data_IF_648370061093
#
_entry.id   IF_648370061093
#
_cell.length_a   1.000
_cell.length_b   1.000
_cell.length_c   1.000
_cell.angle_alpha   90.00
_cell.angle_beta   90.00
_cell.angle_gamma   90.00
#
_symmetry.space_group_name_H-M   'P 1'
#
loop_
_entity.id
_entity.type
_entity.pdbx_description
1 polymer ?
#
# COMPACT_ATOMS: atom_id res chain seq x y z
N UNK A 1 -29.40 -50.08 -21.61
CA UNK A 1 -28.01 -49.45 -21.01
C UNK A 1 -28.86 -48.11 -20.58
N UNK A 2 -28.93 -47.79 -19.63
CA UNK A 2 -29.17 -47.13 -18.71
C UNK A 2 -28.26 -46.41 -17.59
N UNK A 3 -27.36 -45.74 -17.59
CA UNK A 3 -26.17 -45.17 -17.17
C UNK A 3 -25.81 -45.03 -15.52
N UNK A 4 -25.45 -46.22 -15.29
CA UNK A 4 -24.78 -46.00 -13.80
C UNK A 4 -23.72 -44.97 -13.62
N UNK A 5 -23.66 -43.82 -13.60
CA UNK A 5 -22.63 -42.53 -13.32
C UNK A 5 -22.90 -42.03 -12.19
N UNK A 6 -21.72 -42.86 -11.13
CA UNK A 6 -21.30 -41.79 -9.90
C UNK A 6 -22.04 -42.15 -8.82
N UNK A 7 -22.34 -42.68 -8.01
CA UNK A 7 -22.12 -43.00 -6.28
C UNK A 7 -20.85 -42.29 -6.05
N UNK A 8 -21.29 -40.95 -5.27
CA UNK A 8 -20.10 -40.17 -4.68
C UNK A 8 -21.20 -40.18 -3.37
N UNK A 9 -21.30 -41.30 -2.33
CA UNK A 9 -21.56 -40.45 -1.06
C UNK A 9 -20.63 -39.88 0.19
N UNK A 10 -20.47 -38.50 -0.40
CA UNK A 10 -19.83 -37.39 0.18
C UNK A 10 -21.14 -36.87 1.39
N UNK A 11 -21.54 -38.17 2.00
CA UNK A 11 -22.08 -37.67 3.33
C UNK A 11 -21.18 -38.07 4.33
N UNK A 12 -20.17 -37.14 4.69
CA UNK A 12 -19.80 -36.75 5.66
C UNK A 12 -20.68 -36.61 6.92
N UNK A 13 -20.57 -37.71 8.08
CA UNK A 13 -21.57 -37.36 9.07
C UNK A 13 -21.26 -36.21 9.69
N UNK A 14 -21.19 -34.85 10.34
CA UNK A 14 -21.62 -33.57 10.18
C UNK A 14 -21.18 -34.03 12.42
N UNK A 15 -21.82 -34.65 12.73
CA UNK A 15 -21.24 -34.88 14.01
C UNK A 15 -19.77 -35.94 14.27
N UNK A 16 -19.36 -36.69 12.94
CA UNK A 16 -18.34 -37.26 12.97
C UNK A 16 -17.04 -36.69 12.58
N UNK A 17 -17.75 -35.26 12.13
CA UNK A 17 -16.42 -34.58 11.48
C UNK A 17 -16.29 -33.66 12.71
N UNK A 18 -17.46 -33.12 13.30
CA UNK A 18 -17.14 -32.19 14.72
C UNK A 18 -16.67 -33.06 15.87
N UNK A 19 -16.57 -33.76 16.03
CA UNK A 19 -15.90 -34.74 17.11
C UNK A 19 -14.70 -35.75 16.76
N UNK A 20 -14.16 -35.73 15.39
CA UNK A 20 -13.13 -36.41 15.49
C UNK A 20 -12.13 -35.32 14.65
N UNK A 21 -12.65 -34.21 13.84
CA UNK A 21 -11.93 -32.81 13.72
C UNK A 21 -11.34 -31.92 14.85
N UNK A 22 -12.47 -31.82 16.23
CA UNK A 22 -11.93 -31.65 17.46
C UNK A 22 -10.89 -32.09 17.76
N UNK A 23 -10.99 -33.44 18.40
CA UNK A 23 -10.15 -34.53 18.49
C UNK A 23 -8.18 -34.15 17.85
N UNK A 24 -8.40 -34.15 16.81
CA UNK A 24 -7.23 -33.94 16.20
C UNK A 24 -7.22 -32.18 16.18
N UNK A 25 -7.82 -31.70 16.32
CA UNK A 25 -7.56 -30.08 16.25
C UNK A 25 -6.79 -29.86 17.41
N UNK A 26 -7.10 -30.56 18.41
CA UNK A 26 -6.40 -30.07 19.92
C UNK A 26 -5.59 -31.59 20.26
N UNK A 27 -4.94 -32.19 19.05
CA UNK A 27 -3.77 -33.13 19.35
C UNK A 27 -2.62 -32.88 19.39
N UNK A 28 -1.74 -34.00 19.98
CA UNK A 28 -0.15 -33.45 20.02
C UNK A 28 0.08 -34.06 18.97
N UNK A 29 -0.27 -34.65 17.90
CA UNK A 29 0.16 -34.91 16.44
C UNK A 29 0.19 -33.52 15.72
N UNK A 30 -1.18 -33.06 15.53
CA UNK A 30 -1.31 -31.72 15.08
C UNK A 30 -0.04 -30.67 15.17
N UNK A 31 -0.07 -30.60 16.73
CA UNK A 31 1.34 -29.72 17.57
C UNK A 31 2.49 -30.09 16.16
N UNK A 32 3.05 -31.20 16.65
CA UNK A 32 4.24 -31.77 15.82
C UNK A 32 4.13 -31.46 14.21
N UNK A 33 3.23 -31.93 13.79
CA UNK A 33 2.99 -31.32 12.21
C UNK A 33 3.25 -29.89 11.95
N UNK A 34 2.11 -28.59 13.04
CA UNK A 34 2.98 -27.58 12.69
C UNK A 34 4.10 -26.72 12.82
N UNK A 35 4.62 -27.59 14.14
CA UNK A 35 5.66 -27.26 14.46
C UNK A 35 6.82 -27.36 13.60
N UNK A 36 7.18 -28.63 13.04
CA UNK A 36 7.83 -28.78 11.70
C UNK A 36 7.71 -28.06 10.62
N UNK A 37 6.72 -27.55 10.51
CA UNK A 37 6.61 -26.47 9.61
C UNK A 37 6.40 -25.01 9.49
N UNK A 38 7.00 -24.87 10.83
CA UNK A 38 6.92 -23.24 11.07
C UNK A 38 8.19 -22.60 10.82
N UNK A 39 9.27 -22.79 10.65
CA UNK A 39 10.65 -22.49 10.34
C UNK A 39 11.03 -23.10 9.30
N UNK A 40 11.57 -22.07 8.03
CA UNK A 40 12.17 -22.78 6.82
C UNK A 40 13.59 -23.34 7.31
N UNK A 41 14.10 -24.84 6.47
CA UNK A 41 14.88 -25.50 7.00
C UNK A 41 16.55 -25.28 7.28
N UNK A 42 16.29 -23.60 6.28
CA UNK A 42 17.66 -23.03 6.74
C UNK A 42 17.80 -21.42 7.82
N UNK A 43 16.91 -21.18 8.45
CA UNK A 43 16.26 -20.35 9.75
C UNK A 43 16.87 -20.52 11.06
N UNK A 44 18.24 -21.09 11.16
CA UNK A 44 18.74 -21.49 12.09
C UNK A 44 18.21 -20.09 13.70
N UNK A 45 18.08 -19.23 13.65
CA UNK A 45 17.28 -18.37 14.80
C UNK A 45 16.02 -18.46 15.20
N UNK A 46 14.80 -18.97 13.73
CA UNK A 46 13.87 -19.65 14.10
C UNK A 46 13.48 -20.32 14.91
N UNK A 47 14.62 -21.41 14.85
CA UNK A 47 14.61 -23.07 15.32
C UNK A 47 15.26 -22.72 16.84
N UNK A 48 16.00 -22.04 16.62
CA UNK A 48 16.74 -21.65 18.06
C UNK A 48 15.71 -21.70 19.13
N UNK A 49 14.48 -20.03 18.45
CA UNK A 49 13.71 -19.83 19.49
C UNK A 49 12.47 -20.64 19.73
N UNK A 50 12.24 -21.75 18.75
CA UNK A 50 10.84 -22.88 18.68
C UNK A 50 11.96 -23.62 19.96
N UNK A 51 12.69 -23.83 20.12
CA UNK A 51 13.73 -25.14 20.66
C UNK A 51 13.38 -24.64 22.34
N UNK A 52 14.01 -23.38 22.30
CA UNK A 52 13.68 -22.57 23.92
C UNK A 52 12.56 -22.52 24.27
N UNK A 53 11.58 -22.37 23.50
CA UNK A 53 9.90 -22.10 24.28
C UNK A 53 9.05 -23.13 23.71
N UNK A 54 9.50 -24.64 23.59
CA UNK A 54 8.87 -25.52 22.51
C UNK A 54 8.17 -25.49 23.95
N UNK A 55 8.28 -25.99 24.94
CA UNK A 55 7.79 -26.43 26.82
C UNK A 55 6.19 -25.44 26.56
N UNK A 56 6.25 -23.74 26.36
CA UNK A 56 5.46 -23.19 26.48
C UNK A 56 4.31 -23.22 25.69
N UNK A 57 4.51 -23.40 24.12
CA UNK A 57 4.11 -23.20 23.46
C UNK A 57 3.24 -24.90 23.09
N UNK A 58 3.64 -26.42 23.77
CA UNK A 58 2.77 -26.87 24.13
C UNK A 58 1.80 -27.06 24.86
N UNK A 59 2.43 -26.50 26.71
CA UNK A 59 1.42 -26.29 27.23
C UNK A 59 0.39 -25.15 26.88
N UNK A 60 0.28 -24.37 25.93
CA UNK A 60 -0.72 -23.50 25.75
C UNK A 60 -1.39 -24.37 24.81
N UNK A 61 -0.70 -25.24 23.76
CA UNK A 61 -2.19 -25.90 22.69
C UNK A 61 -2.87 -27.22 23.78
N UNK A 62 -1.94 -27.50 24.59
CA UNK A 62 -2.88 -28.39 25.37
C UNK A 62 -3.91 -28.10 26.59
N UNK A 63 -3.54 -26.92 27.08
CA UNK A 63 -4.15 -26.44 28.47
C UNK A 63 -4.75 -25.39 28.23
N UNK A 64 -3.70 -23.97 27.71
CA UNK A 64 -4.17 -22.72 28.05
C UNK A 64 -5.01 -22.45 26.63
N UNK A 65 -4.81 -22.93 25.52
CA UNK A 65 -5.49 -22.00 24.33
C UNK A 65 -7.44 -21.70 24.67
N UNK A 66 -7.73 -22.24 25.27
CA UNK A 66 -9.10 -22.31 25.42
C UNK A 66 -9.65 -20.78 26.42
N UNK A 67 -8.73 -20.72 27.23
CA UNK A 67 -8.39 -19.52 28.10
C UNK A 67 -7.75 -18.08 27.58
N UNK A 68 -6.85 -18.59 26.44
CA UNK A 68 -5.69 -17.53 25.79
C UNK A 68 -6.11 -17.73 24.41
N UNK A 69 -7.21 -17.59 23.64
CA UNK A 69 -7.69 -18.36 22.07
C UNK A 69 -6.44 -17.52 21.57
N UNK A 70 -5.77 -16.31 21.58
CA UNK A 70 -5.15 -15.19 20.78
C UNK A 70 -3.20 -15.98 21.40
N UNK A 71 -3.18 -16.91 20.54
CA UNK A 71 -1.45 -17.44 20.44
C UNK A 71 -0.59 -15.81 20.64
N UNK A 72 -0.53 -15.00 19.84
CA UNK A 72 0.23 -13.88 19.84
C UNK A 72 0.29 -12.90 20.77
N UNK A 73 -0.56 -12.61 21.21
CA UNK A 73 -1.42 -11.57 22.39
C UNK A 73 -0.45 -12.55 23.74
N UNK A 74 -1.41 -13.88 23.63
CA UNK A 74 -0.62 -14.75 24.94
C UNK A 74 0.99 -15.03 25.43
N UNK A 75 1.33 -15.32 24.09
CA UNK A 75 2.98 -15.72 24.18
C UNK A 75 4.01 -14.51 23.82
N UNK A 76 3.63 -13.69 22.89
CA UNK A 76 4.91 -12.62 22.25
C UNK A 76 4.52 -11.57 23.17
N UNK A 77 3.10 -10.83 23.44
CA UNK A 77 3.02 -9.73 24.06
C UNK A 77 3.26 -9.92 25.43
N UNK A 78 2.27 -11.01 26.23
CA UNK A 78 2.16 -11.28 27.80
C UNK A 78 3.07 -11.58 28.06
N UNK A 79 3.34 -12.89 27.74
CA UNK A 79 4.60 -14.08 28.05
C UNK A 79 5.89 -13.47 27.89
N UNK A 80 6.30 -13.43 26.89
CA UNK A 80 7.56 -13.48 26.29
C UNK A 80 7.65 -11.62 26.03
N UNK A 81 6.46 -10.53 26.47
CA UNK A 81 6.87 -9.09 26.39
C UNK A 81 7.84 -8.62 25.45
N UNK A 82 8.40 -9.09 24.34
CA UNK A 82 8.90 -8.76 23.11
C UNK A 82 7.96 -7.94 21.97
N UNK A 83 6.71 -8.01 21.71
CA UNK A 83 6.09 -8.03 20.98
C UNK A 83 4.45 -6.85 21.49
N UNK A 84 4.68 -5.67 20.66
CA UNK A 84 3.62 -5.02 21.21
C UNK A 84 2.04 -5.56 20.58
N UNK A 85 0.69 -4.92 21.12
CA UNK A 85 -0.53 -4.82 20.69
C UNK A 85 -0.25 -4.41 19.19
N UNK A 86 -0.95 -4.69 17.82
CA UNK A 86 -1.07 -3.74 16.49
C UNK A 86 -1.19 -2.21 17.51
N UNK A 87 -0.73 -1.20 16.41
CA UNK A 87 -0.80 0.35 16.56
C UNK A 87 -0.14 0.73 17.97
N UNK A 88 0.97 0.14 18.65
CA UNK A 88 1.25 0.18 19.93
C UNK A 88 2.97 0.32 19.41
N UNK A 89 3.67 0.93 20.19
CA UNK A 89 5.35 0.63 19.88
C UNK A 89 6.09 1.06 21.06
N UNK A 90 7.31 1.01 21.05
CA UNK A 90 8.41 1.24 22.37
C UNK A 90 8.33 -0.14 23.37
N UNK A 91 8.98 0.49 24.16
CA UNK A 91 8.86 -0.51 25.37
C UNK A 91 7.91 -0.79 26.20
N UNK A 92 7.14 0.17 26.16
CA UNK A 92 5.96 0.16 27.17
C UNK A 92 4.86 0.46 26.51
N UNK A 93 4.90 -0.40 24.92
CA UNK A 93 3.52 -0.33 24.11
C UNK A 93 2.53 1.40 24.09
N UNK A 94 3.23 2.10 24.02
CA UNK A 94 2.42 3.46 23.82
C UNK A 94 1.52 3.53 22.36
N UNK A 95 0.82 3.83 22.59
CA UNK A 95 -0.21 3.79 21.36
C UNK A 95 0.57 4.76 19.71
N UNK A 96 0.90 4.57 19.00
CA UNK A 96 0.66 5.41 17.68
C UNK A 96 0.36 6.79 17.88
N UNK A 97 0.85 7.52 16.48
CA UNK A 97 0.34 9.06 16.42
C UNK A 97 -0.96 8.60 15.70
N UNK A 98 -2.18 8.94 16.53
CA UNK A 98 -3.74 9.13 15.17
C UNK A 98 -3.99 7.49 16.15
N UNK A 99 -3.47 6.96 17.33
CA UNK A 99 -3.78 6.59 17.96
C UNK A 99 -3.98 4.53 17.81
N UNK A 100 -4.02 3.80 18.34
CA UNK A 100 -3.91 2.12 18.11
C UNK A 100 -4.97 1.72 17.39
N UNK A 101 -6.50 2.40 17.18
CA UNK A 101 -6.81 1.63 16.30
C UNK A 101 -7.19 2.05 15.03
N UNK A 102 -6.77 3.63 14.55
CA UNK A 102 -5.92 3.55 13.55
C UNK A 102 -4.82 4.43 13.18
N UNK A 103 -3.78 3.99 13.20
CA UNK A 103 -2.21 4.79 13.54
C UNK A 103 -2.39 5.44 12.04
N UNK A 104 -1.79 6.59 12.50
CA UNK A 104 -1.17 7.58 10.80
C UNK A 104 -2.57 8.09 10.25
N UNK A 105 -3.51 8.14 10.91
CA UNK A 105 -4.63 8.16 10.68
C UNK A 105 -5.45 7.38 9.48
N UNK A 106 -5.07 6.24 9.34
CA UNK A 106 -5.07 5.19 8.34
C UNK A 106 -3.97 5.18 6.96
N UNK A 107 -3.70 6.63 7.18
CA UNK A 107 -2.65 7.17 5.70
C UNK A 107 -1.24 7.21 6.01
N UNK A 108 -0.96 6.09 6.68
CA UNK A 108 0.51 6.30 6.87
C UNK A 108 1.04 5.09 7.77
N UNK A 109 2.06 4.74 7.55
CA UNK A 109 3.19 3.92 8.16
C UNK A 109 3.47 4.49 9.95
N UNK A 110 3.47 3.14 11.30
CA UNK A 110 4.11 3.99 12.66
C UNK A 110 5.03 3.04 12.75
N UNK A 111 5.78 4.08 12.89
CA UNK A 111 7.55 3.78 13.50
C UNK A 111 7.59 2.80 14.67
N UNK A 112 7.59 1.55 14.17
CA UNK A 112 7.62 0.46 15.74
C UNK A 112 6.40 -0.16 15.69
N UNK A 113 5.77 0.08 15.10
CA UNK A 113 3.99 -0.65 15.11
C UNK A 113 4.20 -2.22 15.36
N UNK A 114 3.74 -2.64 16.37
CA UNK A 114 3.65 -3.75 17.47
C UNK A 114 5.00 -4.58 17.70
N UNK A 115 5.96 -3.52 17.78
CA UNK A 115 7.29 -3.83 18.25
C UNK A 115 7.69 -3.30 19.51
N UNK A 116 8.65 -3.68 20.29
CA UNK A 116 9.02 -2.83 21.53
C UNK A 116 9.98 -1.52 21.16
N UNK A 117 10.10 -1.46 19.59
CA UNK A 117 11.11 -0.31 19.40
C UNK A 117 10.39 0.50 18.78
N UNK A 118 11.02 1.52 17.90
CA UNK A 118 10.36 2.80 17.42
C UNK A 118 9.73 3.81 18.10
N UNK A 119 9.59 5.41 17.69
CA UNK A 119 9.40 6.34 18.35
C UNK A 119 7.92 6.64 18.12
N UNK A 120 6.67 5.73 17.37
CA UNK A 120 5.52 6.12 17.16
C UNK A 120 5.52 6.86 16.36
N UNK A 121 6.03 8.01 14.90
CA UNK A 121 5.91 8.98 14.09
C UNK A 121 5.33 8.11 12.87
N UNK A 122 4.87 9.09 12.43
CA UNK A 122 4.33 8.38 10.94
C UNK A 122 4.69 8.90 10.07
N UNK A 123 5.36 7.80 9.07
CA UNK A 123 5.82 7.74 7.60
C UNK A 123 4.21 8.08 6.65
N UNK A 124 3.88 8.85 5.79
CA UNK A 124 2.86 9.15 5.49
C UNK A 124 2.17 8.86 4.04
N UNK A 125 1.39 7.90 3.76
CA UNK A 125 1.64 7.86 2.28
C UNK A 125 1.23 8.74 1.22
N UNK A 126 1.61 8.70 -0.12
CA UNK A 126 1.54 9.83 -0.72
C UNK A 126 0.16 9.90 -0.82
N UNK A 127 -0.11 11.63 -1.36
CA UNK A 127 -0.91 12.38 -1.21
C UNK A 127 -1.43 12.68 -0.01
N UNK A 128 -0.84 12.24 1.54
CA UNK A 128 -0.80 12.88 3.04
C UNK A 128 0.29 13.53 3.55
N UNK A 129 0.13 14.52 4.69
CA UNK A 129 0.97 14.56 5.17
C UNK A 129 0.96 15.31 6.94
N UNK A 130 1.36 15.85 7.67
CA UNK A 130 1.10 16.22 8.74
C UNK A 130 2.04 15.17 10.24
N UNK A 131 1.36 15.76 11.30
CA UNK A 131 1.90 14.59 12.30
C UNK A 131 1.34 13.08 12.61
N UNK A 132 0.06 12.79 12.15
CA UNK A 132 -0.95 11.78 12.05
C UNK A 132 -1.39 11.71 10.47
N UNK A 133 -0.86 12.23 9.35
CA UNK A 133 -1.08 11.94 7.78
C UNK A 133 -2.97 12.03 8.00
N UNK A 134 -3.46 13.12 8.31
CA UNK A 134 -4.89 13.61 8.19
C UNK A 134 -5.12 14.74 7.22
N UNK A 135 -3.62 15.31 6.37
CA UNK A 135 -3.80 16.64 5.80
C UNK A 135 -3.53 16.38 4.62
N UNK A 136 -3.73 16.79 3.61
CA UNK A 136 -3.56 16.68 2.10
C UNK A 136 -2.08 17.26 1.56
N UNK A 137 -1.33 17.12 0.74
CA UNK A 137 -0.12 17.64 0.38
C UNK A 137 -0.34 18.62 -0.84
N UNK A 138 0.07 19.36 -1.54
CA UNK A 138 -0.18 20.38 -2.47
C UNK A 138 -0.17 19.11 -3.97
N UNK A 139 -1.48 19.51 -5.08
CA UNK A 139 -1.73 18.38 -5.54
C UNK A 139 -2.35 17.61 -5.15
N UNK A 140 -2.59 17.39 -3.69
CA UNK A 140 -4.27 16.76 -3.35
C UNK A 140 -5.23 17.71 -3.14
N UNK A 141 -6.52 16.95 -2.75
CA UNK A 141 -7.69 17.94 -1.95
C UNK A 141 -8.04 16.75 -1.11
N UNK A 142 -9.10 17.06 0.05
CA UNK A 142 -9.97 16.21 0.81
C UNK A 142 -11.18 16.22 0.20
N UNK A 143 -11.21 14.75 -0.18
CA UNK A 143 -12.49 15.01 -1.36
C UNK A 143 -13.72 14.22 0.44
N UNK A 144 -13.40 13.79 1.11
CA UNK A 144 -14.02 13.16 2.49
C UNK A 144 -13.23 13.90 3.67
N UNK A 145 -13.46 13.88 4.81
CA UNK A 145 -13.23 14.64 6.18
C UNK A 145 -13.93 14.11 7.27
N UNK A 146 -13.53 13.51 7.40
CA UNK A 146 -14.34 12.78 9.26
C UNK A 146 -13.42 13.04 10.32
N UNK A 147 -13.96 13.16 11.48
CA UNK A 147 -13.06 13.33 12.90
C UNK A 147 -11.80 12.57 13.04
N UNK A 148 -11.99 11.34 12.43
CA UNK A 148 -10.68 10.78 12.94
C UNK A 148 -10.09 10.00 11.52
N UNK A 149 -10.20 10.22 10.21
CA UNK A 149 -9.84 9.94 8.87
C UNK A 149 -9.97 11.40 7.70
N UNK A 150 -8.87 11.58 6.68
CA UNK A 150 -9.47 12.41 5.82
C UNK A 150 -8.86 11.14 4.20
N UNK A 151 -9.68 11.07 3.17
CA UNK A 151 -9.21 10.43 2.01
C UNK A 151 -9.18 11.71 1.03
N UNK A 152 -7.80 11.87 0.13
CA UNK A 152 -6.81 12.72 0.14
C UNK A 152 -7.22 12.63 -1.30
N UNK A 153 -7.14 12.61 -2.14
CA UNK A 153 -7.60 12.91 -3.87
C UNK A 153 -6.40 14.12 -5.01
N UNK A 154 -5.97 13.08 -5.84
CA UNK A 154 -5.44 13.90 -6.63
C UNK A 154 -6.14 15.89 -7.69
N UNK A 155 -5.46 16.50 -7.57
CA UNK A 155 -5.88 17.63 -8.31
C UNK A 155 -5.78 17.11 -9.51
N UNK A 156 -6.51 17.88 -10.21
CA UNK A 156 -6.45 18.06 -12.11
C UNK A 156 -5.23 18.48 -12.28
N UNK A 157 -3.74 18.05 -13.24
CA UNK A 157 -2.78 18.17 -14.02
C UNK A 157 -2.30 19.67 -13.69
N UNK A 158 -4.11 20.36 -14.17
CA UNK A 158 -3.44 22.18 -14.47
C UNK A 158 -3.58 22.75 -12.43
N UNK A 159 -3.97 22.27 -11.75
CA UNK A 159 -3.67 22.69 -10.53
C UNK A 159 -2.42 22.72 -9.67
N UNK A 160 -1.97 23.77 -9.27
CA UNK A 160 -0.85 23.39 -8.02
C UNK A 160 -1.53 22.92 -6.66
N UNK A 161 -2.72 23.92 -6.29
CA UNK A 161 -3.58 23.28 -5.02
C UNK A 161 -5.11 23.65 -5.88
N UNK A 162 -6.01 22.75 -4.92
CA UNK A 162 -6.99 22.55 -5.59
C UNK A 162 -8.07 22.62 -4.17
N UNK A 163 -9.36 22.72 -4.77
CA UNK A 163 -10.74 22.56 -3.27
C UNK A 163 -11.65 20.93 -4.30
N UNK A 164 -10.97 20.73 -5.67
CA UNK A 164 -11.97 20.20 -6.28
C UNK A 164 -11.10 18.77 -6.97
N UNK A 165 -12.19 18.71 -8.09
CA UNK A 165 -10.55 17.88 -9.00
C UNK A 165 -10.87 17.99 -10.43
N UNK A 166 -11.55 19.23 -10.83
CA UNK A 166 -11.76 19.67 -11.92
C UNK A 166 -10.55 20.81 -11.99
N UNK A 167 -10.09 21.25 -13.51
CA UNK A 167 -9.47 22.30 -13.74
C UNK A 167 -10.45 23.47 -13.19
N UNK A 168 -11.14 23.57 -13.07
CA UNK A 168 -12.25 25.27 -12.23
C UNK A 168 -12.18 25.13 -10.78
N UNK A 169 -11.67 24.08 -10.27
CA UNK A 169 -11.37 23.91 -8.65
C UNK A 169 -10.22 24.01 -8.46
N UNK A 170 -9.01 25.05 -9.31
CA UNK A 170 -7.73 25.17 -9.12
C UNK A 170 -7.83 26.46 -7.84
N UNK A 171 -7.01 26.12 -6.74
CA UNK A 171 -6.87 27.70 -5.68
C UNK A 171 -5.70 28.19 -6.88
N UNK A 172 -5.03 28.02 -7.16
CA UNK A 172 -3.58 28.20 -7.99
C UNK A 172 -3.06 26.63 -8.57
N UNK A 173 -3.33 27.96 -10.05
CA UNK A 173 -2.71 26.82 -11.73
C UNK A 173 -1.44 26.42 -11.34
N UNK A 174 -1.07 25.47 -11.76
CA UNK A 174 0.00 24.94 -11.61
C UNK A 174 1.11 25.67 -12.79
N UNK A 175 2.60 25.33 -12.86
CA UNK A 175 3.26 26.16 -13.72
C UNK A 175 3.28 25.46 -15.44
N UNK A 176 2.87 26.67 -16.47
CA UNK A 176 2.49 26.35 -17.74
C UNK A 176 1.53 26.43 -17.81
N UNK A 177 -0.23 26.67 -16.81
CA UNK A 177 -0.96 26.98 -16.95
C UNK A 177 -1.72 28.37 -16.58
N UNK A 178 -2.51 28.95 -17.46
CA UNK A 178 -3.09 30.13 -17.19
C UNK A 178 -4.54 30.16 -16.29
N UNK A 179 -5.09 31.01 -15.28
CA UNK A 179 -6.38 30.75 -15.45
C UNK A 179 -7.16 31.91 -16.61
N UNK A 180 -8.16 31.13 -17.26
CA UNK A 180 -8.85 31.77 -17.76
C UNK A 180 -10.17 31.73 -17.80
N UNK A 181 -11.17 32.12 -17.47
CA UNK A 181 -12.68 31.99 -17.35
C UNK A 181 -12.88 30.94 -16.14
N UNK A 182 -12.41 30.97 -15.18
CA UNK A 182 -12.51 30.56 -14.16
C UNK A 182 -12.06 28.86 -13.87
N UNK A 183 -10.88 28.66 -15.43
CA UNK A 183 -10.06 27.09 -15.31
C UNK A 183 -9.10 27.50 -15.57
N UNK A 184 -7.97 26.87 -15.05
CA UNK A 184 -6.78 26.33 -15.46
C UNK A 184 -6.56 25.72 -16.76
N UNK A 185 -6.15 26.65 -17.90
CA UNK A 185 -6.02 26.15 -19.11
C UNK A 185 -4.48 26.39 -19.24
N UNK A 186 -3.92 25.05 -20.61
CA UNK A 186 -2.56 25.40 -20.65
C UNK A 186 -2.45 26.56 -21.45
N UNK A 187 -1.15 26.97 -21.26
CA UNK A 187 -0.06 27.77 -21.74
C UNK A 187 0.81 27.17 -23.24
N UNK A 188 -0.09 28.28 -23.84
CA UNK A 188 0.55 27.36 -25.76
C UNK A 188 1.98 28.22 -25.80
N UNK A 189 3.25 28.33 -24.78
CA UNK A 189 4.33 28.56 -25.34
C UNK A 189 4.52 28.76 -26.86
N UNK A 190 4.54 28.04 -27.27
CA UNK A 190 4.70 27.92 -28.72
C UNK A 190 4.01 28.82 -29.84
N UNK A 191 2.63 29.41 -28.97
CA UNK A 191 1.90 30.86 -29.37
C UNK A 191 2.90 32.52 -29.41
N UNK A 192 3.27 31.84 -28.30
CA UNK A 192 3.92 33.30 -27.99
C UNK A 192 4.83 34.18 -29.03
N UNK A 193 4.89 35.48 -28.89
CA UNK A 193 5.53 36.48 -29.96
C UNK A 193 7.03 35.58 -30.14
N UNK A 194 7.69 35.63 -29.02
CA UNK A 194 9.33 34.98 -28.92
C UNK A 194 9.15 33.54 -28.29
N UNK A 195 9.00 32.56 -29.79
CA UNK A 195 8.94 31.13 -29.31
C UNK A 195 9.98 30.82 -28.95
N UNK A 196 9.85 29.50 -27.82
CA UNK A 196 10.80 29.08 -26.62
C UNK A 196 12.36 28.63 -27.31
N UNK A 197 11.84 27.66 -28.28
CA UNK A 197 12.73 26.96 -29.43
C UNK A 197 13.66 27.49 -30.19
N UNK A 198 15.30 27.36 -30.25
CA UNK A 198 15.80 27.69 -31.50
C UNK A 198 15.47 27.87 -32.89
N UNK A 199 16.05 28.52 -33.72
CA UNK A 199 15.80 28.72 -35.24
C UNK A 199 15.52 27.17 -36.08
N UNK A 200 16.30 26.09 -35.35
CA UNK A 200 16.17 24.78 -36.14
C UNK A 200 15.25 24.05 -35.42
N UNK A 201 14.25 24.30 -34.48
CA UNK A 201 13.71 23.35 -33.65
C UNK A 201 12.29 23.76 -34.21
N UNK A 202 11.41 22.62 -34.12
CA UNK A 202 10.16 22.81 -34.21
C UNK A 202 9.47 22.72 -32.34
N UNK A 203 8.37 23.71 -31.85
CA UNK A 203 8.00 23.88 -30.83
C UNK A 203 6.67 22.71 -30.86
N UNK A 204 6.25 22.21 -30.47
CA UNK A 204 5.05 21.20 -29.65
C UNK A 204 4.89 21.54 -28.39
N UNK A 205 3.20 22.31 -28.18
CA UNK A 205 2.42 22.40 -27.25
C UNK A 205 2.19 21.00 -26.53
N UNK A 206 2.80 21.20 -25.43
CA UNK A 206 2.29 20.06 -24.71
C UNK A 206 1.36 20.72 -23.18
N UNK A 207 0.54 19.26 -22.45
CA UNK A 207 0.11 20.20 -21.21
C UNK A 207 0.93 20.30 -20.53
N UNK A 208 0.91 21.75 -19.78
CA UNK A 208 2.04 22.18 -18.74
C UNK A 208 3.00 22.57 -19.30
N UNK A 209 3.75 22.16 -20.60
CA UNK A 209 5.13 22.79 -20.98
C UNK A 209 4.95 22.57 -22.34
N UNK A 210 6.27 22.70 -23.28
CA UNK A 210 6.04 22.18 -24.69
C UNK A 210 7.64 21.80 -24.55
N UNK A 211 7.22 21.00 -26.14
CA UNK A 211 9.20 20.17 -26.16
C UNK A 211 9.09 20.39 -27.42
N UNK A 212 10.80 21.09 -27.52
CA UNK A 212 11.17 21.59 -28.63
C UNK A 212 12.40 20.21 -29.70
N UNK A 213 12.21 20.18 -30.92
CA UNK A 213 12.18 18.48 -31.60
C UNK A 213 13.41 19.11 -33.05
N UNK A 214 14.31 18.57 -33.07
CA UNK A 214 15.28 18.98 -34.01
C UNK A 214 14.16 18.74 -35.37
N UNK A 215 14.30 19.58 -36.14
CA UNK A 215 13.71 19.49 -37.45
C UNK A 215 13.46 18.15 -38.29
N UNK A 216 14.78 17.05 -37.96
CA UNK A 216 14.87 16.29 -38.60
C UNK A 216 13.81 14.82 -38.10
N UNK A 217 13.20 15.20 -36.80
CA UNK A 217 13.25 14.09 -35.99
C UNK A 217 11.62 13.36 -36.74
N UNK A 218 10.83 14.55 -37.13
CA UNK A 218 9.58 14.92 -37.28
C UNK A 218 9.23 13.60 -39.02
N UNK A 219 10.66 13.53 -39.83
CA UNK A 219 10.74 13.00 -40.89
C UNK A 219 10.83 11.92 -40.65
N UNK A 220 10.92 11.10 -39.98
CA UNK A 220 10.99 9.54 -39.40
C UNK A 220 9.33 8.85 -39.47
N UNK A 221 8.61 9.43 -39.47
CA UNK A 221 7.29 8.11 -39.37
C UNK A 221 6.82 7.98 -40.24
N UNK A 222 7.16 6.76 -40.11
CA UNK A 222 6.26 6.12 -41.29
C UNK A 222 5.11 6.12 -41.48
N UNK A 223 4.51 6.78 -42.57
CA UNK A 223 3.45 6.91 -43.69
C UNK A 223 3.96 5.89 -44.94
N UNK A 224 3.04 4.62 -44.88
CA UNK A 224 3.67 3.66 -45.47
C UNK A 224 4.50 4.08 -47.03
N UNK A 225 5.34 4.34 -47.23
CA UNK A 225 6.11 4.09 -48.28
C UNK A 225 7.74 3.63 -48.44
N UNK A 226 8.06 2.76 -49.17
CA UNK A 226 9.55 2.78 -49.25
C UNK A 226 9.77 3.81 -50.01
N UNK A 227 10.87 3.83 -49.59
CA UNK A 227 12.06 4.01 -50.29
C UNK A 227 13.64 4.62 -49.69
N UNK A 228 15.15 3.76 -49.50
CA UNK A 228 16.20 4.33 -50.27
C UNK A 228 16.99 5.70 -49.82
N UNK A 229 18.11 6.03 -48.73
CA UNK A 229 19.03 6.75 -49.47
C UNK A 229 19.44 7.96 -48.51
N UNK A 230 20.58 7.52 -47.95
CA UNK A 230 21.46 8.46 -47.34
C UNK A 230 21.87 9.63 -46.31
N UNK A 231 22.54 9.02 -45.52
CA UNK A 231 22.90 9.81 -44.44
C UNK A 231 24.03 10.61 -44.77
N UNK A 232 24.67 12.20 -44.45
CA UNK A 232 25.33 12.77 -44.87
C UNK A 232 26.17 12.75 -43.26
N UNK A 233 27.24 12.85 -43.67
CA UNK A 233 28.55 12.81 -42.51
C UNK A 233 28.24 14.46 -41.66
#
# INVERSE_FOLDING_TARGET
>A
MVDTAKKNFGGGNTAWEEKSLSKYEFSEVRLLEITEGLCGSSDFECHSLLEEHEERLEAWWLRLKKDFPDLFEWFCVKTLKVCCSPGTYGPDCLACQGGSQRPCSGNGHCSGDGSRQGDGSCQCHLGYQGATCSDCVDGYFSSLRNETHSVCTACDESCKTCTGPSNRDCGQCAVGWAQEDGACVDVDECAADTPPCGDQQYCENVNGSFVCEGAWARARAPVGGRRSGFCPL
#
